data_IF_859927989999
#
_entry.id   IF_859927989999
#
_cell.length_a   1.000
_cell.length_b   1.000
_cell.length_c   1.000
_cell.angle_alpha   90.00
_cell.angle_beta   90.00
_cell.angle_gamma   90.00
#
_symmetry.space_group_name_H-M   'P 1'
#
loop_
_entity.id
_entity.type
_entity.pdbx_description
1 polymer ?
#
# COMPACT_ATOMS: atom_id res chain seq x y z
N UNK A 1 -11.54 -18.49 -17.20
CA UNK A 1 -10.27 -19.06 -16.50
C UNK A 1 -9.46 -18.64 -16.09
N UNK A 2 -9.08 -18.93 -14.65
CA UNK A 2 -7.87 -17.64 -14.24
C UNK A 2 -6.77 -17.99 -14.72
N UNK A 3 -6.00 -17.18 -15.69
CA UNK A 3 -4.61 -17.35 -15.84
C UNK A 3 -3.97 -17.22 -14.78
N UNK A 4 -3.30 -18.39 -14.74
CA UNK A 4 -2.22 -18.59 -13.91
C UNK A 4 -1.13 -17.87 -13.32
N UNK A 5 -1.07 -17.07 -12.19
CA UNK A 5 -0.13 -16.12 -11.90
C UNK A 5 1.05 -17.03 -11.85
N UNK A 6 2.05 -16.38 -12.54
CA UNK A 6 3.52 -17.02 -12.87
C UNK A 6 4.89 -16.63 -11.72
N UNK A 7 4.55 -17.04 -10.86
CA UNK A 7 5.46 -16.72 -9.92
C UNK A 7 7.10 -16.36 -10.56
N UNK A 8 7.48 -16.70 -11.66
CA UNK A 8 8.70 -16.33 -11.72
C UNK A 8 8.74 -15.17 -13.15
N UNK A 9 7.79 -14.82 -13.46
CA UNK A 9 7.51 -13.21 -14.13
C UNK A 9 6.88 -11.61 -13.68
N UNK A 10 5.68 -12.52 -12.67
CA UNK A 10 5.46 -11.03 -11.80
C UNK A 10 6.37 -10.43 -10.94
N UNK A 11 6.67 -9.59 -11.12
CA UNK A 11 7.79 -8.49 -10.30
C UNK A 11 6.90 -8.30 -8.71
N UNK A 12 7.10 -9.57 -8.35
CA UNK A 12 6.30 -9.85 -6.47
C UNK A 12 7.56 -9.14 -5.93
N UNK A 13 7.19 -7.63 -4.96
CA UNK A 13 8.14 -7.09 -4.19
C UNK A 13 8.27 -8.46 -2.61
N UNK A 14 9.76 -8.32 -2.72
CA UNK A 14 9.96 -9.36 -1.55
C UNK A 14 10.09 -9.05 -0.37
N UNK A 15 9.29 -7.63 -0.39
CA UNK A 15 9.86 -7.03 1.04
C UNK A 15 11.07 -6.29 1.03
N UNK A 16 11.21 -5.10 1.27
CA UNK A 16 12.71 -4.46 1.48
C UNK A 16 12.67 -3.53 0.26
N UNK A 17 11.58 -2.94 0.00
CA UNK A 17 11.21 -2.29 -1.34
C UNK A 17 11.44 -0.83 -0.94
N UNK A 18 12.68 0.18 -1.07
CA UNK A 18 12.80 1.25 -0.45
C UNK A 18 11.36 1.92 -1.01
N UNK A 19 11.39 3.16 0.05
CA UNK A 19 10.07 3.95 -0.13
C UNK A 19 10.78 5.74 -0.34
N UNK A 20 10.79 6.44 -1.43
CA UNK A 20 10.57 7.04 -1.23
C UNK A 20 9.69 9.06 -1.38
N UNK A 21 10.46 9.42 -1.25
CA UNK A 21 9.25 11.13 -0.96
C UNK A 21 9.76 11.54 -1.42
N UNK A 22 9.30 12.67 -2.13
CA UNK A 22 9.96 13.77 -2.95
C UNK A 22 11.19 13.58 -3.90
N UNK A 23 11.65 12.51 -4.05
CA UNK A 23 12.99 11.57 -4.52
C UNK A 23 14.00 11.17 -3.55
N UNK A 24 13.08 11.27 -2.01
CA UNK A 24 14.81 11.36 -1.15
C UNK A 24 14.52 9.78 -0.46
N UNK A 25 14.73 8.81 -0.08
CA UNK A 25 14.52 7.35 0.55
C UNK A 25 14.17 7.94 2.33
N UNK A 26 13.20 7.79 2.15
CA UNK A 26 12.85 7.65 3.77
C UNK A 26 12.37 6.44 4.30
N UNK A 27 12.24 5.62 3.60
CA UNK A 27 11.67 4.34 4.34
C UNK A 27 11.82 3.00 3.71
N UNK A 28 11.41 1.66 4.03
CA UNK A 28 11.39 0.96 3.48
C UNK A 28 9.74 -0.19 3.59
N UNK A 29 9.31 -0.55 2.74
CA UNK A 29 8.67 -1.55 2.96
C UNK A 29 9.10 -2.62 3.47
N UNK A 30 8.23 -3.41 4.10
CA UNK A 30 7.99 -5.08 5.07
C UNK A 30 6.61 -5.54 5.06
N UNK A 31 6.23 -5.46 4.18
CA UNK A 31 4.85 -6.39 3.62
C UNK A 31 4.42 -5.49 2.02
N UNK A 32 3.87 -6.69 1.29
CA UNK A 32 2.93 -6.20 -0.19
C UNK A 32 1.99 -7.72 0.08
N UNK A 33 1.49 -6.57 -0.93
CA UNK A 33 -0.05 -7.75 -0.81
C UNK A 33 -1.02 -6.89 -1.87
N UNK A 34 -1.94 -8.08 -2.60
CA UNK A 34 -2.65 -7.36 -3.68
C UNK A 34 -3.93 -7.48 -3.16
N UNK A 35 -4.72 -6.38 -3.37
CA UNK A 35 -5.83 -6.20 -2.75
C UNK A 35 -7.04 -6.02 -3.69
N UNK A 36 -7.90 -7.08 -3.77
CA UNK A 36 -8.67 -7.60 -4.76
C UNK A 36 -9.91 -6.57 -5.30
N UNK A 37 -10.02 -5.70 -3.73
CA UNK A 37 -11.26 -4.55 -3.21
C UNK A 37 -10.40 -3.40 -4.04
N UNK A 38 -9.54 -3.55 -4.16
CA UNK A 38 -8.61 -1.97 -4.49
C UNK A 38 -8.11 -1.87 -5.65
N UNK A 39 -8.08 -3.12 -6.53
CA UNK A 39 -7.19 -3.71 -7.97
C UNK A 39 -6.01 -3.17 -7.71
N UNK A 40 -5.18 -3.43 -6.97
CA UNK A 40 -3.93 -2.88 -6.59
C UNK A 40 -3.33 -3.15 -5.66
N UNK A 41 -1.94 -3.27 -5.49
CA UNK A 41 -0.46 -3.56 -5.06
C UNK A 41 -1.07 -2.45 -3.47
N UNK A 42 -0.84 -3.10 -2.62
CA UNK A 42 -0.77 -2.47 -1.37
C UNK A 42 0.41 -2.69 -0.02
N UNK A 43 1.54 -1.74 0.00
CA UNK A 43 2.38 -1.85 0.71
C UNK A 43 2.34 -1.40 2.07
N UNK A 44 3.46 -2.16 3.29
CA UNK A 44 3.02 -1.87 4.19
C UNK A 44 4.52 -1.46 4.82
N UNK A 45 5.12 -0.65 5.56
CA UNK A 45 6.55 -0.19 5.56
C UNK A 45 6.66 1.06 6.95
N UNK A 46 7.86 0.94 7.23
CA UNK A 46 8.00 1.84 8.19
C UNK A 46 9.20 2.97 7.23
N UNK A 47 8.81 4.00 7.82
CA UNK A 47 9.57 5.19 7.60
C UNK A 47 10.84 5.66 8.82
N UNK A 48 11.77 6.10 8.19
CA UNK A 48 12.84 6.22 9.15
C UNK A 48 13.79 7.39 8.38
N UNK A 49 13.09 8.53 8.10
CA UNK A 49 13.48 9.66 7.22
C UNK A 49 14.64 10.49 8.51
N UNK A 50 16.14 11.00 7.76
CA UNK A 50 17.19 11.76 8.51
C UNK A 50 17.25 13.06 7.58
N UNK A 51 17.68 14.18 8.70
CA UNK A 51 17.99 14.96 7.76
C UNK A 51 19.73 14.99 6.93
N UNK A 52 19.86 16.09 6.86
CA UNK A 52 21.21 16.40 6.15
C UNK A 52 22.23 15.91 7.05
N UNK A 53 22.46 16.27 8.21
CA UNK A 53 23.37 15.88 9.33
C UNK A 53 22.86 14.09 9.72
N UNK A 54 22.46 13.55 9.07
CA UNK A 54 22.40 12.00 9.85
C UNK A 54 20.92 12.52 11.18
N UNK A 55 20.36 13.19 11.32
CA UNK A 55 19.61 13.10 12.60
C UNK A 55 18.32 12.72 12.70
N UNK A 56 17.45 11.70 13.20
CA UNK A 56 16.15 11.37 12.94
C UNK A 56 14.96 12.76 12.26
N UNK A 57 14.45 12.40 11.77
CA UNK A 57 13.19 13.47 11.39
C UNK A 57 12.21 13.39 11.74
N UNK A 58 11.42 13.59 12.84
CA UNK A 58 10.03 13.69 12.90
C UNK A 58 8.94 13.73 12.26
N UNK A 59 8.35 12.04 12.29
CA UNK A 59 7.18 12.14 11.45
C UNK A 59 6.28 12.35 11.87
N UNK A 60 5.21 13.50 10.94
CA UNK A 60 4.02 13.80 11.77
C UNK A 60 2.79 13.44 10.36
N UNK A 61 1.84 13.61 10.77
CA UNK A 61 0.49 13.25 10.30
C UNK A 61 0.74 13.89 8.95
N UNK A 62 1.20 15.83 8.82
CA UNK A 62 1.77 16.68 7.78
C UNK A 62 2.58 15.61 7.01
N UNK A 63 3.56 15.48 7.18
CA UNK A 63 4.73 14.56 6.72
C UNK A 63 4.05 13.58 5.37
N UNK A 64 3.11 12.76 6.47
CA UNK A 64 2.69 11.56 5.51
C UNK A 64 1.74 11.89 4.81
N UNK A 65 0.82 12.86 4.77
CA UNK A 65 -0.60 13.51 3.91
C UNK A 65 0.48 14.33 2.80
N UNK A 66 1.20 15.15 3.04
CA UNK A 66 1.40 15.91 1.48
C UNK A 66 3.08 15.75 1.03
N UNK A 67 3.44 14.62 1.52
CA UNK A 67 4.37 14.23 0.25
C UNK A 67 4.22 13.63 -0.88
N UNK A 68 4.67 13.87 -2.33
CA UNK A 68 4.34 12.93 -3.35
C UNK A 68 5.09 11.54 -3.17
N UNK A 69 4.97 10.07 -2.65
CA UNK A 69 5.53 9.21 -2.13
C UNK A 69 5.36 8.21 -3.80
N UNK A 70 6.69 7.54 -3.55
CA UNK A 70 7.22 6.37 -4.56
C UNK A 70 7.89 5.31 -3.68
N UNK A 71 7.44 3.81 -4.68
CA UNK A 71 7.99 2.28 -3.97
C UNK A 71 8.69 1.96 -5.23
N UNK A 72 10.14 2.09 -5.07
CA UNK A 72 10.90 1.44 -5.98
C UNK A 72 10.88 0.08 -6.23
N UNK A 73 10.10 -1.05 -6.82
CA UNK A 73 10.12 -2.49 -7.39
C UNK A 73 10.98 -2.88 -8.12
N UNK A 74 12.13 -3.48 -7.80
CA UNK A 74 12.75 -4.21 -8.77
C UNK A 74 13.78 -2.97 -9.47
N UNK A 75 14.02 -1.79 -9.66
CA UNK A 75 14.80 -0.59 -10.21
C UNK A 75 13.46 -0.09 -10.72
N UNK A 76 12.01 -0.13 -10.60
CA UNK A 76 11.22 0.87 -11.22
C UNK A 76 10.44 1.83 -10.24
N UNK A 77 10.33 2.74 -9.81
CA UNK A 77 9.60 3.74 -9.35
C UNK A 77 8.10 4.06 -9.89
N UNK A 78 7.07 3.45 -8.46
CA UNK A 78 5.43 3.76 -8.83
C UNK A 78 5.07 4.16 -7.54
N UNK A 79 3.76 5.48 -8.42
CA UNK A 79 3.70 6.25 -7.31
C UNK A 79 2.49 5.65 -6.45
N UNK A 80 2.66 5.71 -4.96
CA UNK A 80 2.19 5.15 -4.07
C UNK A 80 1.30 6.23 -3.48
N UNK A 81 -0.14 6.12 -2.60
CA UNK A 81 -0.49 6.88 -1.85
C UNK A 81 -0.24 6.22 -0.21
N UNK A 82 0.51 7.48 0.97
CA UNK A 82 0.82 7.00 2.01
C UNK A 82 -0.49 7.07 2.87
N UNK A 83 -0.92 6.19 3.72
CA UNK A 83 -2.04 6.38 4.63
C UNK A 83 -1.20 5.69 5.91
N UNK A 84 -1.56 6.21 7.34
CA UNK A 84 -1.11 6.16 8.07
C UNK A 84 -2.95 4.70 8.97
N UNK A 85 -3.36 4.75 8.27
CA UNK A 85 -4.55 3.63 8.76
C UNK A 85 -5.18 3.05 7.78
N UNK A 86 -5.49 1.92 8.30
CA UNK A 86 -5.90 1.44 7.24
C UNK A 86 -7.48 1.96 6.57
N UNK A 87 -7.93 2.11 5.25
CA UNK A 87 -9.38 2.68 5.19
C UNK A 87 -10.24 1.66 5.61
N UNK A 88 -11.35 2.93 6.53
CA UNK A 88 -12.08 2.75 7.55
C UNK A 88 -13.33 2.36 6.71
N UNK A 89 -13.14 3.00 5.26
CA UNK A 89 -14.59 2.77 4.56
C UNK A 89 -14.42 1.07 3.85
N UNK A 90 -13.54 0.10 3.83
CA UNK A 90 -13.57 -1.14 3.17
C UNK A 90 -14.25 -1.40 4.64
N UNK A 91 -14.43 -1.43 5.97
CA UNK A 91 -15.27 -2.93 6.43
C UNK A 91 -16.81 -2.38 7.01
N UNK A 92 -17.50 -1.29 6.43
CA UNK A 92 -18.19 -0.67 6.58
C UNK A 92 -18.82 -0.90 4.70
N UNK A 93 -18.47 -0.79 3.71
CA UNK A 93 -18.40 -1.30 2.28
C UNK A 93 -18.45 -2.60 2.36
N UNK A 94 -17.64 -3.94 3.07
CA UNK A 94 -17.87 -4.72 3.09
C UNK A 94 -18.97 -5.69 3.87
N UNK A 95 -19.20 -4.72 5.22
CA UNK A 95 -20.64 -5.24 6.00
C UNK A 95 -21.81 -5.10 4.72
N UNK A 96 -22.01 -3.77 4.16
CA UNK A 96 -23.32 -3.66 3.12
C UNK A 96 -23.28 -4.48 2.05
N UNK A 97 -21.97 -4.94 1.05
CA UNK A 97 -21.87 -6.02 0.44
C UNK A 97 -22.54 -7.49 0.93
N UNK A 98 -21.70 -7.76 1.89
CA UNK A 98 -22.77 -9.05 2.94
C UNK A 98 -23.78 -8.88 3.39
N UNK A 99 -24.32 -7.84 3.45
CA UNK A 99 -26.07 -7.59 3.62
C UNK A 99 -26.84 -7.78 2.66
N UNK A 100 -26.24 -7.36 1.34
CA UNK A 100 -27.00 -7.29 -0.05
C UNK A 100 -27.03 -8.52 -0.64
N UNK A 101 -26.15 -9.33 -0.53
CA UNK A 101 -26.21 -10.78 -0.81
C UNK A 101 -27.24 -11.58 0.02
N UNK A 102 -27.17 -11.60 1.29
CA UNK A 102 -28.11 -12.46 2.02
C UNK A 102 -29.38 -11.98 2.09
N UNK A 103 -29.92 -10.87 1.59
CA UNK A 103 -31.37 -10.06 1.09
C UNK A 103 -31.46 -11.06 -0.22
N UNK A 104 -30.28 -11.21 -1.28
CA UNK A 104 -30.54 -11.20 -2.53
C UNK A 104 -30.84 -12.90 -2.20
N UNK A 105 -30.54 -13.47 -1.43
CA UNK A 105 -30.91 -15.11 -0.91
C UNK A 105 -31.99 -15.15 -0.47
N UNK A 106 -32.00 -15.14 0.30
CA UNK A 106 -33.77 -14.60 1.11
C UNK A 106 -34.88 -14.55 0.13
N UNK A 107 -34.68 -13.29 -0.99
CA UNK A 107 -35.45 -13.42 -2.17
C UNK A 107 -35.73 -14.24 -3.41
N UNK A 108 -34.72 -15.23 -3.15
CA UNK A 108 -35.42 -16.63 -4.34
C UNK A 108 -35.74 -17.68 -3.57
#
# INVERSE_FOLDING_TARGET
HAALHNAELDLWPWWGEPIYRNGELVGVTTSSAYSYTLERHVCLGFLSPTNSDGSPVVVTTDFINRGDYEVDIAGQKFPAKAKLYPFSSLFAQQKRRKDDMELSNFQS
#
